data_IF_351035103244
#
_entry.id   IF_351035103244
#
_cell.length_a   1.000
_cell.length_b   1.000
_cell.length_c   1.000
_cell.angle_alpha   90.00
_cell.angle_beta   90.00
_cell.angle_gamma   90.00
#
_symmetry.space_group_name_H-M   'P 1'
#
loop_
_entity.id
_entity.type
_entity.pdbx_description
1 polymer ?
#
# COMPACT_ATOMS: atom_id res chain seq x y z
N UNK A 1 0.11 11.90 -11.33
CA UNK A 1 1.17 10.88 -12.47
C UNK A 1 0.33 9.77 -12.50
N UNK A 2 0.38 9.64 -14.14
CA UNK A 2 -0.84 8.74 -14.68
C UNK A 2 0.32 7.16 -14.41
N UNK A 3 0.37 6.36 -13.89
CA UNK A 3 0.67 4.80 -13.91
C UNK A 3 0.85 4.29 -15.13
N UNK A 4 0.87 4.28 -15.76
CA UNK A 4 1.42 3.60 -17.20
C UNK A 4 1.24 1.70 -16.51
N UNK A 5 0.65 1.33 -17.14
CA UNK A 5 0.78 -0.44 -16.42
C UNK A 5 2.02 -1.32 -17.12
N UNK A 6 2.21 -0.48 -17.88
CA UNK A 6 3.94 -0.76 -18.59
C UNK A 6 5.27 -1.00 -17.35
N UNK A 7 4.77 0.42 -17.41
CA UNK A 7 5.93 1.20 -16.23
C UNK A 7 5.65 0.68 -14.81
N UNK A 8 4.93 0.16 -14.35
CA UNK A 8 4.55 -0.71 -13.27
C UNK A 8 4.47 -2.34 -13.33
N UNK A 9 4.58 -2.66 -14.41
CA UNK A 9 4.42 -3.98 -14.68
C UNK A 9 6.14 -4.46 -14.43
N UNK A 10 7.13 -3.51 -14.83
CA UNK A 10 8.61 -3.37 -15.38
C UNK A 10 9.24 -3.64 -13.68
N UNK A 11 8.61 -2.77 -12.75
CA UNK A 11 9.20 -2.58 -11.14
C UNK A 11 8.97 -4.00 -10.58
N UNK A 12 9.78 -5.04 -11.16
CA UNK A 12 9.66 -6.26 -10.25
C UNK A 12 10.20 -6.51 -8.74
N UNK A 13 11.77 -4.91 -8.92
CA UNK A 13 12.13 -4.98 -8.02
C UNK A 13 11.56 -4.98 -6.59
N UNK A 14 11.85 -6.67 -5.57
CA UNK A 14 11.32 -6.48 -4.38
C UNK A 14 11.75 -5.00 -3.23
N UNK A 15 10.50 -4.82 -2.37
CA UNK A 15 10.61 -3.73 -1.68
C UNK A 15 11.70 -4.15 -0.31
N UNK A 16 11.90 -5.21 -0.24
CA UNK A 16 12.84 -5.59 1.08
C UNK A 16 12.36 -5.10 2.35
N UNK A 17 13.07 -5.81 3.53
CA UNK A 17 12.62 -5.65 4.99
C UNK A 17 13.24 -4.29 5.65
N UNK A 18 14.37 -3.61 5.21
CA UNK A 18 14.48 -2.02 5.49
C UNK A 18 13.52 -0.91 4.95
N UNK A 19 12.99 -1.61 3.75
CA UNK A 19 11.89 -0.27 3.38
C UNK A 19 10.87 -0.63 4.06
N UNK A 20 10.12 -2.00 4.23
CA UNK A 20 8.85 -2.59 4.84
C UNK A 20 8.94 -2.51 6.33
N UNK A 21 10.20 -2.30 6.96
CA UNK A 21 10.55 -1.67 8.51
C UNK A 21 10.29 -0.08 8.49
N UNK A 22 10.63 0.23 8.43
CA UNK A 22 10.43 1.78 7.71
C UNK A 22 8.82 2.15 7.59
N UNK A 23 8.24 1.71 6.75
CA UNK A 23 6.62 1.87 6.45
C UNK A 23 6.27 1.26 7.55
N UNK A 24 6.74 0.58 8.32
CA UNK A 24 5.70 -0.01 9.34
C UNK A 24 6.02 0.78 10.82
N UNK A 25 7.04 1.79 10.91
CA UNK A 25 7.43 2.62 11.76
C UNK A 25 6.12 3.86 11.51
N UNK A 26 6.48 4.21 10.21
CA UNK A 26 5.49 5.50 10.11
C UNK A 26 4.18 4.67 10.49
N UNK A 27 3.41 3.78 9.95
CA UNK A 27 1.86 3.33 10.46
C UNK A 27 1.86 2.97 12.17
N UNK A 28 2.57 3.09 12.32
CA UNK A 28 2.66 2.38 13.82
C UNK A 28 2.15 4.06 14.80
N UNK A 29 3.48 4.72 14.24
CA UNK A 29 3.27 6.14 14.39
C UNK A 29 1.64 6.69 14.23
N UNK A 30 0.81 6.31 14.25
CA UNK A 30 -0.73 6.46 13.46
C UNK A 30 -0.86 7.60 11.82
N UNK A 31 0.42 7.44 11.04
CA UNK A 31 0.37 8.18 9.88
C UNK A 31 -0.50 6.90 8.78
N UNK A 32 -1.03 7.40 7.74
CA UNK A 32 -1.90 7.16 6.95
C UNK A 32 -1.37 7.16 5.64
N UNK A 33 -1.00 6.19 4.79
CA UNK A 33 -0.36 6.00 3.66
C UNK A 33 -1.98 5.55 2.88
N UNK A 34 -2.13 6.88 1.99
CA UNK A 34 -3.82 6.43 1.02
C UNK A 34 -3.20 8.27 0.57
N UNK A 35 -4.59 7.94 -0.77
CA UNK A 35 -5.42 9.39 -1.10
C UNK A 35 -6.26 9.15 0.23
N UNK A 36 -7.07 10.92 0.15
CA UNK A 36 -8.15 10.90 1.23
C UNK A 36 -9.13 12.18 -0.34
N UNK A 37 -9.73 11.39 -0.69
CA UNK A 37 -11.04 12.02 -1.13
C UNK A 37 -12.32 11.46 -1.28
N UNK A 38 -13.42 12.02 -1.74
CA UNK A 38 -14.85 11.40 -2.11
C UNK A 38 -14.57 10.19 -3.17
N UNK A 39 -15.49 8.96 -2.63
CA UNK A 39 -15.37 7.88 -3.38
C UNK A 39 -14.28 7.18 -3.56
N UNK A 40 -14.08 6.11 -4.63
CA UNK A 40 -12.58 5.47 -4.35
C UNK A 40 -10.90 6.43 -4.24
N UNK A 41 -10.38 5.80 -3.21
CA UNK A 41 -9.32 6.15 -3.28
C UNK A 41 -7.74 5.43 -3.56
N UNK A 42 -8.27 4.59 -4.11
CA UNK A 42 -7.10 3.44 -4.50
C UNK A 42 -6.88 2.55 -3.57
N UNK A 43 -5.60 2.08 -3.41
CA UNK A 43 -4.65 0.95 -2.43
C UNK A 43 -4.09 2.31 -1.34
N UNK A 44 -4.68 1.67 0.21
CA UNK A 44 -4.01 2.46 1.41
C UNK A 44 -3.29 1.32 2.41
N UNK A 45 -2.33 1.77 3.15
CA UNK A 45 -2.65 0.87 4.44
C UNK A 45 -2.69 2.25 5.53
N UNK A 46 -3.13 1.19 6.57
CA UNK A 46 -3.02 2.24 8.28
C UNK A 46 -2.95 1.16 9.01
N UNK A 47 -2.46 1.30 10.27
CA UNK A 47 -2.42 0.42 11.97
C UNK A 47 -3.73 1.10 12.23
N UNK A 48 -4.30 0.06 12.53
CA UNK A 48 -5.85 0.53 13.09
C UNK A 48 -5.86 0.51 14.76
N UNK A 49 -6.74 0.78 15.53
CA UNK A 49 -6.93 1.05 16.57
C UNK A 49 -6.58 -0.27 17.75
N UNK A 50 -6.55 -1.07 17.13
CA UNK A 50 -6.57 -2.45 17.73
C UNK A 50 -4.94 -2.80 17.21
N UNK A 51 -4.09 -1.96 16.89
CA UNK A 51 -2.37 -2.50 16.89
C UNK A 51 -1.74 -3.37 15.35
N UNK A 52 -3.20 -3.16 14.57
CA UNK A 52 -3.54 -4.43 13.29
C UNK A 52 -3.60 -3.13 12.01
N UNK A 53 -1.78 -3.99 11.13
CA UNK A 53 -1.93 -3.38 9.59
C UNK A 53 -3.01 -3.92 8.92
N UNK A 54 -3.04 -3.15 7.80
CA UNK A 54 -4.14 -2.96 6.97
C UNK A 54 -3.61 -2.44 5.76
N UNK A 55 -4.13 -3.48 4.91
CA UNK A 55 -3.95 -3.05 3.73
C UNK A 55 -4.93 -3.48 2.00
N UNK A 56 -5.76 -2.65 1.71
CA UNK A 56 -6.90 -2.60 1.25
C UNK A 56 -7.35 -0.97 0.24
N UNK A 57 -8.11 -1.75 -0.26
CA UNK A 57 -8.88 0.02 -1.00
C UNK A 57 -9.49 0.68 0.15
N UNK A 58 -9.38 1.66 0.12
CA UNK A 58 -10.18 3.11 0.82
C UNK A 58 -10.77 3.59 0.05
N UNK A 59 -12.24 3.77 0.76
CA UNK A 59 -13.45 4.85 0.35
C UNK A 59 -13.91 5.73 0.81
N UNK A 60 -13.94 6.75 0.47
CA UNK A 60 -14.18 8.46 1.19
C UNK A 60 -13.35 8.66 2.27
N UNK A 61 -12.26 8.51 1.93
CA UNK A 61 -10.37 8.99 2.87
C UNK A 61 -10.36 8.00 3.94
N UNK A 62 -11.47 7.31 4.36
CA UNK A 62 -11.52 6.16 5.94
C UNK A 62 -11.64 5.01 5.44
N UNK A 63 -12.75 4.34 4.88
CA UNK A 63 -13.36 3.20 4.95
C UNK A 63 -12.90 2.09 4.30
N UNK A 64 -12.36 1.51 5.26
CA UNK A 64 -11.35 0.34 4.47
C UNK A 64 -12.38 -1.28 3.71
N UNK A 65 -12.86 -1.19 2.75
CA UNK A 65 -13.52 -2.12 1.54
C UNK A 65 -12.34 -3.42 2.13
N UNK A 66 -13.32 -4.40 3.06
CA UNK A 66 -12.39 -5.94 2.89
C UNK A 66 -10.91 -6.02 3.39
N UNK A 67 -10.35 -5.17 3.82
CA UNK A 67 -8.83 -4.82 4.00
C UNK A 67 -7.91 -6.39 4.05
N UNK A 68 -6.74 -6.80 3.90
CA UNK A 68 -5.77 -7.78 4.34
C UNK A 68 -5.47 -7.32 5.30
N UNK A 69 -5.51 -7.90 7.01
CA UNK A 69 -5.46 -7.87 7.89
C UNK A 69 -3.95 -8.79 8.45
N UNK A 70 -3.29 -7.86 8.84
CA UNK A 70 -1.99 -8.04 9.59
C UNK A 70 -2.02 -8.39 10.99
N UNK A 71 -1.89 -9.19 11.90
CA UNK A 71 -2.32 -9.18 13.49
C UNK A 71 -1.08 -8.53 14.44
N UNK A 72 -0.03 -8.27 13.53
CA UNK A 72 1.55 -7.74 13.93
C UNK A 72 2.29 -7.27 13.05
N UNK A 73 3.35 -6.80 13.22
CA UNK A 73 4.67 -5.64 12.78
C UNK A 73 5.44 -6.87 11.96
N UNK A 74 5.59 -8.18 12.39
CA UNK A 74 6.43 -9.26 11.56
C UNK A 74 5.75 -9.52 10.75
N UNK A 75 4.19 -10.12 10.35
CA UNK A 75 3.74 -10.56 9.41
C UNK A 75 3.33 -9.33 8.04
N UNK A 76 3.40 -8.31 8.56
CA UNK A 76 2.88 -7.00 8.12
C UNK A 76 4.32 -6.65 7.13
N UNK A 77 5.57 -6.76 7.61
CA UNK A 77 6.99 -6.63 7.47
C UNK A 77 7.11 -7.63 6.39
N UNK A 78 7.04 -8.87 6.92
CA UNK A 78 7.29 -10.18 5.75
C UNK A 78 6.52 -9.87 4.74
N UNK A 79 5.39 -9.94 4.82
CA UNK A 79 4.73 -9.76 3.44
C UNK A 79 5.09 -8.55 2.40
N UNK A 80 5.24 -6.76 3.23
CA UNK A 80 5.81 -6.03 2.19
C UNK A 80 7.18 -6.19 1.60
N UNK A 81 7.98 -6.98 2.38
CA UNK A 81 9.40 -7.30 2.09
C UNK A 81 9.59 -7.96 0.61
N UNK A 82 8.51 -8.99 0.51
CA UNK A 82 8.30 -9.56 -0.46
C UNK A 82 7.41 -8.91 -1.75
N UNK A 83 6.77 -7.91 -1.42
CA UNK A 83 6.10 -7.34 -2.79
C UNK A 83 6.92 -6.28 -3.50
N UNK A 84 6.39 -6.00 -4.58
CA UNK A 84 7.11 -5.03 -5.30
C UNK A 84 6.37 -3.80 -6.14
N UNK A 85 6.56 -3.00 -6.59
CA UNK A 85 5.58 -2.28 -7.12
C UNK A 85 4.50 -2.72 -8.49
N UNK A 86 4.94 -3.77 -9.67
CA UNK A 86 4.80 -4.97 -10.06
C UNK A 86 3.53 -5.82 -9.39
N UNK A 87 3.41 -6.26 -8.79
CA UNK A 87 2.87 -7.35 -7.66
C UNK A 87 1.79 -6.72 -6.77
N UNK A 88 1.71 -5.59 -6.81
CA UNK A 88 0.69 -4.62 -5.84
C UNK A 88 -0.13 -3.66 -6.85
N UNK A 89 0.56 -3.94 -8.40
CA UNK A 89 -0.46 -3.34 -9.56
C UNK A 89 -1.85 -3.37 -9.67
N UNK A 90 -1.93 -4.66 -9.50
CA UNK A 90 -3.58 -5.07 -9.70
C UNK A 90 -3.17 -4.98 -10.85
N UNK A 91 -2.63 -6.00 -11.73
CA UNK A 91 -2.56 -5.88 -13.49
C UNK A 91 -3.17 -6.66 -13.93
N UNK A 92 -4.21 -7.73 -13.12
CA UNK A 92 -4.77 -8.71 -12.84
C UNK A 92 -6.51 -8.24 -12.99
N UNK A 93 -6.46 -7.19 -12.08
CA UNK A 93 -8.00 -6.53 -12.05
C UNK A 93 -9.00 -6.29 -13.15
N UNK A 94 -9.65 -6.08 -12.84
CA UNK A 94 -11.08 -5.26 -13.89
C UNK A 94 -10.41 -3.48 -14.01
N UNK A 95 -10.78 -3.07 -15.40
CA UNK A 95 -9.97 -2.06 -15.88
C UNK A 95 -10.05 -0.72 -15.16
N UNK A 96 -10.92 -0.97 -13.76
CA UNK A 96 -11.04 0.47 -13.50
C UNK A 96 -10.00 0.47 -12.36
N UNK A 97 -9.90 -1.13 -11.64
CA UNK A 97 -8.76 -1.35 -10.69
C UNK A 97 -7.43 -1.12 -11.38
N UNK A 98 -7.31 -1.56 -12.35
CA UNK A 98 -5.71 -2.15 -12.89
C UNK A 98 -4.94 -0.73 -13.36
N UNK A 99 -3.94 -0.96 -12.19
CA UNK A 99 -2.93 0.22 -12.05
C UNK A 99 -3.42 1.87 -11.19
N UNK A 100 -4.69 1.04 -10.81
CA UNK A 100 -5.47 3.08 -10.33
C UNK A 100 -5.16 2.96 -9.26
N UNK A 101 -3.99 3.87 -8.68
CA UNK A 101 -3.73 4.79 -7.05
C UNK A 101 -3.55 3.47 -6.60
N UNK A 102 -2.74 2.53 -7.05
CA UNK A 102 -1.93 1.26 -6.50
C UNK A 102 -0.58 1.91 -5.57
N UNK A 103 -0.03 1.43 -4.53
CA UNK A 103 1.22 1.64 -3.72
C UNK A 103 2.17 1.05 -4.65
N UNK A 104 2.97 2.07 -4.39
CA UNK A 104 4.17 1.59 -5.80
C UNK A 104 5.38 2.04 -4.42
N UNK A 105 6.10 1.58 -5.54
CA UNK A 105 8.11 2.22 -4.49
C UNK A 105 7.72 3.48 -4.33
N UNK A 106 7.82 4.06 -5.53
CA UNK A 106 7.90 5.64 -5.28
C UNK A 106 7.14 6.11 -3.97
N UNK A 107 5.84 6.45 -3.68
CA UNK A 107 4.76 6.10 -2.66
C UNK A 107 5.08 5.67 -1.75
N UNK A 108 5.92 4.40 -1.24
CA UNK A 108 6.25 3.95 -0.26
C UNK A 108 7.57 4.89 0.42
N UNK A 109 8.61 4.87 -0.67
CA UNK A 109 9.68 5.89 -0.83
C UNK A 109 9.10 7.62 -0.16
N UNK A 110 8.61 8.37 -0.91
CA UNK A 110 7.71 9.25 -0.49
C UNK A 110 7.36 9.70 1.13
N UNK A 111 6.49 8.05 1.65
CA UNK A 111 5.82 8.07 2.82
C UNK A 111 7.01 7.69 3.95
N UNK A 112 8.03 7.44 3.69
CA UNK A 112 8.97 6.97 4.35
C UNK A 112 10.27 8.21 4.89
N UNK A 113 10.34 9.06 3.83
CA UNK A 113 10.58 10.35 4.24
C UNK A 113 10.39 11.46 5.55
N UNK A 114 11.07 12.20 6.09
CA UNK A 114 10.71 12.50 7.10
C UNK A 114 9.79 14.01 6.95
#
# INVERSE_FOLDING_TARGET
MINDPIYLAADTSIFGFKMAELVADKLQKGYFLGYRHRDFCGMAMKMDEKNQFLYGELYDGIDFSFPMVFKNRELFVLWLSKQSTASLARLDDDDFYRANQVITRQRLLEFIKD
#
